data_IF_794308425397
#
_entry.id   IF_794308425397
#
_cell.length_a   1.000
_cell.length_b   1.000
_cell.length_c   1.000
_cell.angle_alpha   90.00
_cell.angle_beta   90.00
_cell.angle_gamma   90.00
#
_symmetry.space_group_name_H-M   'P 1'
#
loop_
_entity.id
_entity.type
_entity.pdbx_description
1 polymer ?
#
# COMPACT_ATOMS: atom_id res chain seq x y z
N UNK A 1 26.15 -16.50 34.36
CA UNK A 1 26.66 -15.55 33.38
C UNK A 1 25.64 -14.88 32.51
N UNK A 2 26.14 -13.66 32.58
CA UNK A 2 25.04 -12.50 31.45
C UNK A 2 25.38 -12.44 30.11
N UNK A 3 24.15 -12.98 28.96
CA UNK A 3 24.58 -13.13 27.87
C UNK A 3 24.02 -11.61 26.86
N UNK A 4 24.90 -11.30 26.48
CA UNK A 4 24.40 -10.27 25.70
C UNK A 4 23.68 -10.58 24.29
N UNK A 5 22.65 -10.03 23.90
CA UNK A 5 21.47 -10.00 22.16
C UNK A 5 22.86 -9.46 21.82
N UNK A 6 23.13 -10.38 20.23
CA UNK A 6 23.29 -9.18 19.25
C UNK A 6 23.31 -7.96 18.60
N UNK A 7 21.59 -7.27 19.01
CA UNK A 7 21.87 -6.40 18.80
C UNK A 7 22.23 -5.45 19.45
N UNK A 8 22.20 -5.35 21.25
CA UNK A 8 23.14 -4.99 22.31
C UNK A 8 25.14 -5.13 21.81
N UNK A 9 25.47 -6.07 21.34
CA UNK A 9 26.85 -5.76 21.41
C UNK A 9 26.82 -5.00 19.76
N UNK A 10 26.13 -4.79 18.86
CA UNK A 10 26.37 -4.04 17.85
C UNK A 10 26.16 -2.40 18.08
N UNK A 11 24.91 -2.32 19.05
CA UNK A 11 25.25 -0.87 19.45
C UNK A 11 26.18 -0.40 20.52
N UNK A 12 26.59 -1.19 21.13
CA UNK A 12 28.01 -1.41 22.07
C UNK A 12 29.26 -0.67 21.21
N UNK A 13 29.50 -1.32 19.49
CA UNK A 13 30.11 -1.03 18.59
C UNK A 13 29.82 0.67 17.80
N UNK A 14 28.34 0.78 18.10
CA UNK A 14 27.98 2.34 17.57
C UNK A 14 28.24 3.27 18.16
N UNK A 15 28.25 3.12 19.60
CA UNK A 15 28.73 3.90 20.93
C UNK A 15 29.90 3.95 21.53
N UNK A 16 30.66 3.26 20.60
CA UNK A 16 32.55 3.11 20.53
C UNK A 16 32.99 2.44 21.79
N UNK A 17 31.95 1.64 22.92
CA UNK A 17 32.65 0.86 23.83
C UNK A 17 32.96 -0.35 23.60
N UNK A 18 33.58 -0.51 22.41
CA UNK A 18 34.28 -1.48 22.04
C UNK A 18 35.19 -1.45 21.00
N UNK A 19 36.62 -1.84 21.05
CA UNK A 19 38.09 -1.34 20.19
C UNK A 19 37.81 -1.85 18.84
N UNK A 20 36.62 -1.87 18.13
CA UNK A 20 36.04 -2.94 16.98
C UNK A 20 35.59 -1.59 16.25
N UNK A 21 35.92 -1.23 14.62
CA UNK A 21 35.43 -0.75 13.69
C UNK A 21 33.47 -1.04 12.92
N UNK A 22 32.88 -0.08 13.11
CA UNK A 22 31.65 -0.43 11.91
C UNK A 22 32.02 -1.29 10.89
N UNK A 23 33.42 -1.27 10.25
CA UNK A 23 33.95 -1.99 8.95
C UNK A 23 34.54 -2.88 9.57
N UNK A 24 34.83 -3.58 10.54
CA UNK A 24 35.29 -4.81 10.79
C UNK A 24 33.75 -5.72 11.36
N UNK A 25 32.69 -5.16 10.97
CA UNK A 25 31.16 -6.12 10.71
C UNK A 25 30.44 -6.51 9.29
N UNK A 26 31.08 -7.32 8.94
CA UNK A 26 30.37 -7.81 7.61
C UNK A 26 29.11 -7.60 7.29
N UNK A 27 28.70 -7.88 8.60
CA UNK A 27 27.08 -8.27 8.57
C UNK A 27 26.16 -6.33 8.96
N UNK A 28 26.63 -5.67 9.01
CA UNK A 28 26.72 -4.09 9.11
C UNK A 28 26.69 -3.94 7.58
N UNK A 29 27.80 -4.02 7.13
CA UNK A 29 28.04 -3.24 5.91
C UNK A 29 27.60 -3.37 4.77
N UNK A 30 26.87 -4.50 4.60
CA UNK A 30 26.24 -5.54 3.57
C UNK A 30 24.24 -5.01 3.86
N UNK A 31 24.06 -4.52 5.08
CA UNK A 31 22.32 -3.53 4.95
C UNK A 31 22.48 -2.45 4.63
N UNK A 32 21.52 -2.71 4.21
CA UNK A 32 20.44 -1.51 3.44
C UNK A 32 20.08 -0.51 4.12
N UNK A 33 21.40 0.57 4.69
CA UNK A 33 21.03 1.86 5.87
C UNK A 33 20.34 2.72 5.00
N UNK A 34 19.52 2.75 3.72
CA UNK A 34 18.57 4.09 3.41
C UNK A 34 17.58 3.83 3.91
N UNK A 35 17.23 4.64 4.43
CA UNK A 35 15.58 5.24 5.15
C UNK A 35 14.47 5.14 4.12
N UNK A 36 13.86 4.56 4.37
CA UNK A 36 12.80 4.24 3.34
C UNK A 36 11.46 5.93 3.32
N UNK A 37 12.17 6.42 2.13
CA UNK A 37 11.37 7.70 1.78
C UNK A 37 9.91 7.23 1.58
N UNK A 38 9.13 7.84 1.99
CA UNK A 38 7.60 7.81 1.70
C UNK A 38 7.45 8.50 0.42
N UNK A 39 7.43 8.41 -0.62
CA UNK A 39 7.27 9.56 -1.90
C UNK A 39 5.88 9.98 -1.76
N UNK A 40 5.93 11.25 -1.91
CA UNK A 40 4.45 12.37 -1.91
C UNK A 40 4.02 11.80 -3.14
N UNK A 41 2.42 11.28 -3.75
CA UNK A 41 2.09 11.21 -4.95
C UNK A 41 2.21 12.86 -5.42
N UNK A 42 2.49 12.73 -6.42
CA UNK A 42 2.69 14.20 -7.09
C UNK A 42 1.29 14.60 -7.76
N UNK A 43 0.23 13.43 -8.18
CA UNK A 43 -1.09 14.14 -8.74
C UNK A 43 -2.30 13.17 -7.56
N UNK A 44 -2.82 15.04 -7.01
CA UNK A 44 -4.00 14.83 -6.23
C UNK A 44 -5.15 13.88 -7.07
N UNK A 45 -5.76 12.43 -7.01
CA UNK A 45 -6.29 11.77 -7.06
C UNK A 45 -7.64 11.93 -6.57
N UNK A 46 -8.32 12.80 -5.75
CA UNK A 46 -9.40 13.01 -5.18
C UNK A 46 -9.13 12.61 -3.64
N UNK A 47 -10.46 12.74 -3.02
CA UNK A 47 -10.32 12.58 -1.44
C UNK A 47 -10.62 10.63 -1.35
N UNK A 48 -10.00 10.06 -0.44
CA UNK A 48 -9.34 8.82 0.03
C UNK A 48 -10.77 8.58 0.15
N UNK A 49 -11.20 7.25 0.17
CA UNK A 49 -12.36 6.43 0.22
C UNK A 49 -12.37 6.12 1.94
N UNK A 50 -11.33 6.10 2.28
CA UNK A 50 -11.45 6.15 4.01
C UNK A 50 -11.67 7.82 4.62
N UNK A 51 -11.70 8.91 3.82
CA UNK A 51 -12.17 9.69 4.62
C UNK A 51 -13.93 10.31 4.10
N UNK A 52 -14.72 8.58 3.61
CA UNK A 52 -15.61 8.93 3.84
C UNK A 52 -17.21 8.99 5.13
N UNK A 53 -17.63 9.78 5.14
CA UNK A 53 -18.56 10.02 6.33
C UNK A 53 -19.01 8.50 6.36
N UNK A 54 -18.99 8.18 8.03
CA UNK A 54 -18.77 6.88 8.50
C UNK A 54 -20.64 6.46 8.67
N UNK A 55 -21.83 7.71 8.02
CA UNK A 55 -23.04 7.26 7.53
C UNK A 55 -23.06 6.38 6.00
N UNK A 56 -22.31 6.37 5.38
CA UNK A 56 -22.25 5.73 4.33
C UNK A 56 -21.94 4.35 4.81
N UNK A 57 -21.06 3.86 5.86
CA UNK A 57 -21.51 2.25 6.00
C UNK A 57 -22.66 1.77 6.49
N UNK A 58 -23.62 2.89 7.23
CA UNK A 58 -24.67 2.28 7.53
C UNK A 58 -26.19 1.50 5.99
N UNK A 59 -25.57 2.02 4.78
CA UNK A 59 -26.22 1.61 3.82
C UNK A 59 -27.56 2.20 3.26
N UNK A 60 -28.25 2.87 4.45
CA UNK A 60 -29.64 3.97 4.22
C UNK A 60 -29.86 4.86 3.59
N UNK A 61 -29.13 5.19 2.96
CA UNK A 61 -29.51 6.18 2.36
C UNK A 61 -29.17 5.97 0.30
N UNK A 62 -30.04 6.22 -0.56
CA UNK A 62 -29.64 5.94 -2.25
C UNK A 62 -28.30 6.87 -2.53
N UNK A 63 -27.95 6.23 -3.42
CA UNK A 63 -26.88 7.66 -4.60
C UNK A 63 -25.77 7.65 -3.80
N UNK A 64 -25.45 6.39 -3.31
CA UNK A 64 -23.70 5.74 -3.17
C UNK A 64 -23.13 5.01 -3.94
N UNK A 65 -22.64 4.95 -5.11
CA UNK A 65 -22.50 3.99 -5.87
C UNK A 65 -20.76 3.75 -5.36
N UNK A 66 -20.68 2.04 -5.41
CA UNK A 66 -19.44 1.57 -5.81
C UNK A 66 -19.41 1.35 -6.84
N UNK A 67 -17.85 1.44 -7.74
CA UNK A 67 -17.14 1.41 -9.11
C UNK A 67 -15.78 0.23 -9.36
N UNK A 68 -16.60 -1.12 -9.50
CA UNK A 68 -14.98 -1.18 -10.45
C UNK A 68 -14.77 -1.85 -11.59
N UNK A 69 -13.27 -1.94 -11.48
CA UNK A 69 -13.19 -2.35 -13.01
C UNK A 69 -12.62 -4.03 -13.09
N UNK A 70 -13.59 -4.93 -13.60
CA UNK A 70 -13.23 -5.96 -14.02
C UNK A 70 -12.65 -6.59 -15.08
N UNK A 71 -11.10 -6.92 -15.17
CA UNK A 71 -10.31 -7.09 -16.43
C UNK A 71 -10.23 -8.64 -17.03
N UNK A 72 -10.82 -9.16 -17.80
CA UNK A 72 -10.30 -10.30 -18.76
C UNK A 72 -8.78 -10.91 -18.37
N UNK A 73 -8.51 -12.14 -19.70
CA UNK A 73 -7.35 -12.76 -18.92
C UNK A 73 -6.48 -11.63 -20.02
N UNK A 74 -5.18 -11.82 -19.82
CA UNK A 74 -4.15 -10.64 -20.28
C UNK A 74 -3.97 -11.08 -21.44
N UNK A 75 -4.75 -11.62 -22.93
CA UNK A 75 -4.40 -10.91 -24.36
C UNK A 75 -4.47 -9.65 -24.63
N UNK A 76 -3.82 -9.43 -25.90
CA UNK A 76 -4.04 -8.06 -26.56
C UNK A 76 -5.27 -6.87 -26.82
N UNK A 77 -6.78 -8.51 -26.66
CA UNK A 77 -7.95 -7.50 -26.46
C UNK A 77 -8.74 -8.11 -25.09
N UNK A 78 -8.03 -7.58 -24.24
CA UNK A 78 -8.92 -7.66 -22.99
C UNK A 78 -10.25 -7.07 -22.55
N UNK A 79 -11.33 -8.01 -22.81
CA UNK A 79 -12.17 -7.19 -22.38
C UNK A 79 -12.27 -6.68 -20.67
N UNK A 80 -12.69 -5.39 -21.08
CA UNK A 80 -13.20 -4.80 -19.97
C UNK A 80 -14.46 -4.65 -19.45
N UNK A 81 -14.74 -4.82 -18.18
CA UNK A 81 -16.07 -4.91 -17.60
C UNK A 81 -15.60 -3.26 -16.58
N UNK A 82 -17.32 -2.48 -16.69
CA UNK A 82 -17.19 -1.32 -15.31
C UNK A 82 -18.31 -2.09 -15.40
N UNK A 83 -17.94 -2.07 -13.38
CA UNK A 83 -19.29 -2.25 -12.65
C UNK A 83 -19.26 -1.78 -11.71
N UNK A 84 -20.90 -1.17 -11.50
CA UNK A 84 -21.67 -0.08 -11.01
C UNK A 84 -22.55 -0.93 -9.79
N UNK A 85 -22.35 -0.42 -7.99
CA UNK A 85 -23.47 -1.09 -7.77
C UNK A 85 -23.68 -0.12 -6.78
N UNK A 86 -24.94 0.10 -6.58
CA UNK A 86 -25.44 1.50 -5.63
C UNK A 86 -26.03 0.61 -4.26
N UNK A 87 -25.00 0.72 -2.95
CA UNK A 87 -24.66 0.00 -1.75
C UNK A 87 -26.02 0.03 -1.10
N UNK A 88 -27.45 1.10 -1.27
CA UNK A 88 -28.22 0.39 -0.38
C UNK A 88 -29.36 -0.44 -1.35
N UNK A 89 -29.61 -0.30 -2.44
CA UNK A 89 -30.52 -1.03 -3.19
C UNK A 89 -30.13 -2.53 -3.88
N UNK A 90 -28.80 -2.37 -4.17
CA UNK A 90 -27.85 -3.26 -4.67
C UNK A 90 -28.12 -3.48 -6.15
N UNK A 91 -28.75 -2.27 -6.51
CA UNK A 91 -29.09 -2.39 -8.24
C UNK A 91 -27.33 -2.42 -8.86
N UNK A 92 -27.29 -3.16 -9.70
CA UNK A 92 -26.02 -3.14 -10.28
C UNK A 92 -25.89 -3.19 -12.20
N UNK A 93 -25.32 -2.90 -12.32
CA UNK A 93 -24.84 -2.56 -13.98
C UNK A 93 -23.17 -3.34 -14.04
N UNK A 94 -23.32 -3.89 -15.50
CA UNK A 94 -22.07 -4.50 -15.88
C UNK A 94 -21.96 -3.84 -17.18
N UNK A 95 -21.13 -3.48 -17.41
CA UNK A 95 -20.45 -2.76 -18.75
C UNK A 95 -19.33 -2.54 -19.71
N UNK A 96 -20.01 -3.69 -20.85
CA UNK A 96 -18.58 -4.06 -21.35
C UNK A 96 -18.14 -2.23 -22.28
N UNK A 97 -16.86 -2.07 -21.55
CA UNK A 97 -16.03 -0.86 -22.11
C UNK A 97 -15.11 -1.43 -23.16
N UNK A 98 -14.87 -0.26 -23.90
CA UNK A 98 -13.29 -0.81 -25.05
C UNK A 98 -11.80 -0.75 -24.33
N UNK A 99 -11.73 -0.22 -23.62
CA UNK A 99 -10.92 0.20 -22.84
C UNK A 99 -10.23 0.94 -21.37
N UNK A 100 -9.16 0.79 -20.87
CA UNK A 100 -9.17 1.52 -19.04
C UNK A 100 -8.26 2.25 -19.96
N UNK A 101 -8.85 3.56 -20.27
CA UNK A 101 -7.92 4.62 -20.33
C UNK A 101 -7.55 5.26 -19.32
N UNK A 102 -5.91 5.84 -18.28
CA UNK A 102 -5.71 6.69 -17.64
C UNK A 102 -5.86 7.55 -18.08
#
# INVERSE_FOLDING_TARGET
DQVVSTKTLYNYVDLGLMDIKNGDLPEKVKRNTKTRRARVNKRILGRSIDERSPRIESRKDFGHWECDLVLGHKTKDDDVLLTLCERKTRQFFMIKIEDKTS
#
